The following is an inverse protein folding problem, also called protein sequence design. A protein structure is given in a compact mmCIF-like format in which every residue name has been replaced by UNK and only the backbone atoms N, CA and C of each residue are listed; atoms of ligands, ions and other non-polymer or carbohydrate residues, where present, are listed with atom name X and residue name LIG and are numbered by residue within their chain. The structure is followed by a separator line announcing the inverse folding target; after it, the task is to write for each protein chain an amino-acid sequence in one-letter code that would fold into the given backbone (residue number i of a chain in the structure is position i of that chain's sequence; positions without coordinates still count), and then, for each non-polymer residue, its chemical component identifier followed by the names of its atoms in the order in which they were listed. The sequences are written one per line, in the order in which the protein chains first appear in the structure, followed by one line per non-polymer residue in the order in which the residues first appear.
data_IF_803054782393
#
_entry.id   IF_803054782393
#
_cell.length_a   1.000
_cell.length_b   1.000
_cell.length_c   1.000
_cell.angle_alpha   90.00
_cell.angle_beta   90.00
_cell.angle_gamma   90.00
#
_symmetry.space_group_name_H-M   'P 1'
#
loop_
_entity.id
_entity.type
_entity.pdbx_description
1 polymer ?
#
# COMPACT_ATOMS: atom_id res chain seq x y z
N UNK A 1 -15.33 -45.60 -0.94
CA UNK A 1 -13.75 -45.10 -1.75
C UNK A 1 -14.18 -43.49 -2.00
N UNK A 2 -13.28 -42.69 -1.85
CA UNK A 2 -13.05 -41.26 -2.56
C UNK A 2 -13.24 -40.35 -1.75
N UNK A 3 -12.16 -40.18 -0.80
CA UNK A 3 -12.52 -38.72 0.04
C UNK A 3 -11.89 -37.90 -0.82
N UNK A 4 -12.45 -36.45 -1.21
CA UNK A 4 -11.92 -35.56 -1.45
C UNK A 4 -10.49 -34.67 -0.81
N UNK A 5 -9.72 -35.09 -0.89
CA UNK A 5 -8.69 -34.12 -0.61
C UNK A 5 -9.10 -33.04 -0.63
N UNK A 6 -9.41 -31.85 -0.32
CA UNK A 6 -8.94 -30.66 0.38
C UNK A 6 -7.35 -30.38 -0.44
N UNK A 7 -6.98 -29.61 -1.36
CA UNK A 7 -6.30 -28.73 -1.59
C UNK A 7 -6.39 -27.67 -0.45
N UNK A 8 -5.16 -27.98 0.13
CA UNK A 8 -4.52 -27.18 1.04
C UNK A 8 -4.12 -25.95 0.29
N UNK A 9 -4.67 -24.71 0.10
CA UNK A 9 -4.49 -23.55 -0.51
C UNK A 9 -3.57 -22.98 -0.14
N UNK A 10 -2.25 -23.11 -0.86
CA UNK A 10 -0.63 -22.02 -0.36
C UNK A 10 -1.06 -20.83 0.38
N UNK A 11 -0.53 -20.51 1.40
CA UNK A 11 -0.82 -19.50 2.19
C UNK A 11 -0.10 -18.73 1.75
N UNK A 12 -1.32 -17.83 0.36
CA UNK A 12 -0.45 -16.50 0.14
C UNK A 12 0.26 -15.65 1.26
N UNK A 13 1.84 -15.39 1.17
CA UNK A 13 2.38 -14.52 2.02
C UNK A 13 2.03 -13.09 2.23
N UNK A 14 0.30 -12.48 1.79
CA UNK A 14 0.15 -11.62 1.67
C UNK A 14 -1.04 -11.05 2.88
N UNK A 15 -0.95 -9.93 3.52
CA UNK A 15 -1.41 -10.03 4.88
C UNK A 15 -3.08 -9.04 4.37
N UNK A 16 -3.83 -9.20 4.99
CA UNK A 16 -5.40 -8.56 4.59
C UNK A 16 -5.39 -7.49 4.71
N UNK A 17 -5.76 -6.74 3.59
CA UNK A 17 -6.08 -5.36 3.63
C UNK A 17 -7.29 -4.31 3.53
N UNK A 18 -8.02 -4.30 4.20
CA UNK A 18 -9.50 -3.97 3.56
C UNK A 18 -9.61 -2.64 2.88
N UNK A 19 -10.40 -2.75 1.72
CA UNK A 19 -10.48 -1.46 0.71
C UNK A 19 -10.24 0.13 1.38
N UNK A 20 -11.00 -0.08 2.61
CA UNK A 20 -11.86 0.96 3.25
C UNK A 20 -10.35 1.73 3.88
N UNK A 21 -9.49 1.18 4.51
CA UNK A 21 -8.20 1.40 4.95
C UNK A 21 -7.95 2.26 3.98
N UNK A 22 -7.26 2.00 2.58
CA UNK A 22 -6.63 2.76 1.84
C UNK A 22 -6.62 4.49 2.10
N UNK A 23 -7.84 4.90 2.23
CA UNK A 23 -7.78 6.26 2.38
C UNK A 23 -7.21 6.82 3.64
N UNK A 24 -7.75 5.95 4.72
CA UNK A 24 -7.35 6.80 6.02
C UNK A 24 -5.76 6.35 6.47
N UNK A 25 -5.17 5.45 5.47
CA UNK A 25 -4.23 5.25 5.65
C UNK A 25 -3.36 6.23 4.62
N UNK A 26 -3.48 6.58 4.00
CA UNK A 26 -2.71 7.51 2.71
C UNK A 26 -2.62 9.11 3.81
N UNK A 27 -4.36 9.68 4.63
CA UNK A 27 -3.76 10.64 5.21
C UNK A 27 -2.86 10.67 6.75
N UNK A 28 -2.53 9.48 6.97
CA UNK A 28 -1.88 9.36 8.35
C UNK A 28 -0.69 9.37 7.45
N UNK A 29 -0.38 8.58 6.36
CA UNK A 29 1.13 9.09 6.05
C UNK A 29 1.22 10.77 5.52
N UNK A 30 0.61 10.97 5.08
CA UNK A 30 0.66 12.65 4.84
C UNK A 30 1.09 13.23 5.99
N UNK A 31 -0.43 13.02 6.97
CA UNK A 31 0.66 13.98 8.30
C UNK A 31 2.07 13.46 9.02
N UNK A 32 2.63 12.51 8.61
CA UNK A 32 3.67 11.17 9.20
C UNK A 32 4.73 12.49 8.34
N UNK A 33 4.90 12.51 6.62
CA UNK A 33 5.35 13.18 5.98
C UNK A 33 5.36 14.62 6.32
N UNK A 34 4.38 15.36 6.59
CA UNK A 34 4.31 16.95 7.43
C UNK A 34 4.84 17.21 8.67
N UNK A 35 4.63 15.91 9.48
CA UNK A 35 5.66 15.86 10.52
C UNK A 35 7.15 15.47 10.36
N UNK A 36 7.68 14.93 9.01
CA UNK A 36 9.00 14.60 8.98
C UNK A 36 9.50 13.72 9.88
N UNK A 37 8.31 12.73 10.03
CA UNK A 37 8.38 11.00 10.74
C UNK A 37 8.27 10.51 9.19
N UNK A 38 8.23 10.58 7.99
CA UNK A 38 8.40 9.78 6.49
C UNK A 38 8.96 10.59 5.90
N UNK A 39 10.45 10.54 5.50
CA UNK A 39 11.16 11.07 4.63
C UNK A 39 12.15 10.30 3.69
N UNK A 40 11.53 10.67 2.11
CA UNK A 40 12.38 10.07 1.00
C UNK A 40 11.59 8.35 1.12
N UNK A 41 10.52 8.36 1.59
CA UNK A 41 9.77 6.87 2.34
C UNK A 41 10.64 6.06 2.93
N UNK A 42 11.49 6.69 3.68
CA UNK A 42 11.90 6.28 4.96
C UNK A 42 11.23 6.20 5.97
N UNK A 43 11.15 5.50 6.90
CA UNK A 43 10.15 5.61 8.06
C UNK A 43 11.01 5.83 9.04
N UNK A 44 11.27 6.79 10.13
CA UNK A 44 11.62 6.40 11.65
C UNK A 44 11.12 5.77 12.40
N UNK A 45 12.03 5.59 13.12
CA UNK A 45 11.93 4.17 14.01
C UNK A 45 10.03 4.89 15.01
N UNK A 46 9.31 3.43 15.35
CA UNK A 46 8.39 4.21 15.94
C UNK A 46 7.17 4.39 15.09
N UNK A 47 7.66 4.70 13.70
CA UNK A 47 6.58 5.22 13.09
C UNK A 47 5.34 4.49 12.30
N UNK A 48 5.25 3.03 12.16
CA UNK A 48 4.76 1.87 12.12
C UNK A 48 3.56 1.50 13.15
N UNK A 49 4.15 1.89 14.29
CA UNK A 49 3.46 2.26 15.64
C UNK A 49 2.34 3.14 15.89
N UNK A 50 2.87 4.25 15.40
CA UNK A 50 1.90 5.10 15.15
C UNK A 50 1.23 5.57 14.00
N UNK A 51 1.66 4.82 13.13
CA UNK A 51 0.30 4.60 11.93
C UNK A 51 -0.63 3.40 12.21
N UNK A 52 -0.73 2.57 12.84
CA UNK A 52 -1.28 1.80 13.89
C UNK A 52 -2.56 2.50 14.35
N UNK A 53 -1.95 3.43 15.75
CA UNK A 53 -2.77 4.38 16.29
C UNK A 53 -3.64 5.34 15.56
N UNK A 54 -2.83 5.90 14.53
CA UNK A 54 -3.98 6.77 13.97
C UNK A 54 -4.88 6.25 12.79
N UNK A 55 -4.46 5.01 12.08
CA UNK A 55 -5.36 4.03 11.79
C UNK A 55 -6.77 3.64 12.76
N UNK A 56 -6.38 2.98 13.95
CA UNK A 56 -7.52 3.05 15.05
C UNK A 56 -8.07 4.13 15.23
N UNK A 57 -7.70 5.32 15.61
CA UNK A 57 -8.35 6.24 15.97
C UNK A 57 -9.36 6.96 14.96
N UNK A 58 -9.04 7.03 13.16
CA UNK A 58 -9.91 7.29 12.09
C UNK A 58 -10.90 6.07 11.72
N UNK A 59 -10.28 5.06 11.66
CA UNK A 59 -11.38 3.48 11.28
C UNK A 59 -11.30 2.51 13.20
N UNK A 60 -11.86 2.59 13.92
CA UNK A 60 -12.44 1.91 15.01
C UNK A 60 -12.40 0.73 14.31
N UNK A 61 -11.75 -0.59 15.15
CA UNK A 61 -12.05 -1.53 15.20
C UNK A 61 -11.38 -2.57 13.12
N UNK A 62 -10.71 -1.35 12.41
CA UNK A 62 -10.38 -1.74 11.55
C UNK A 62 -9.19 -3.27 11.44
N UNK A 63 -8.62 -3.73 13.17
CA UNK A 63 -7.80 -4.65 12.92
C UNK A 63 -6.40 -4.67 11.99
N UNK A 64 -5.65 -3.88 11.64
CA UNK A 64 -4.44 -3.62 11.17
C UNK A 64 -3.56 -3.35 12.27
N UNK A 65 -2.96 -3.84 11.98
CA UNK A 65 -1.55 -3.83 12.95
C UNK A 65 -0.35 -3.19 12.09
N UNK A 66 0.76 -2.69 12.72
CA UNK A 66 1.55 -2.24 12.30
C UNK A 66 2.80 -3.05 11.26
N UNK A 67 2.70 -4.13 11.70
CA UNK A 67 3.39 -5.56 11.48
C UNK A 67 2.32 -6.63 11.72
N UNK A 68 1.44 -7.28 10.67
CA UNK A 68 2.71 -7.18 9.50
C UNK A 68 2.00 -6.39 7.87
N UNK A 69 0.76 -5.71 8.47
CA UNK A 69 -0.11 -4.75 7.77
C UNK A 69 -0.03 -3.88 7.19
N UNK A 70 0.71 -2.93 8.00
CA UNK A 70 1.42 -1.61 7.71
C UNK A 70 2.68 -1.53 6.78
N UNK A 71 3.57 -2.25 7.40
CA UNK A 71 4.42 -2.56 6.74
C UNK A 71 4.71 -3.20 5.50
N UNK A 72 3.73 -4.29 5.60
CA UNK A 72 3.51 -4.46 3.74
C UNK A 72 3.06 -3.69 3.06
N UNK A 73 1.79 -3.44 3.43
CA UNK A 73 1.40 -2.23 2.49
C UNK A 73 2.35 -0.80 2.05
N UNK A 74 2.72 -0.34 3.00
CA UNK A 74 3.75 0.50 2.83
C UNK A 74 4.49 0.45 2.21
N UNK A 75 5.58 -0.76 2.02
CA UNK A 75 6.49 -1.58 0.72
C UNK A 75 6.16 -1.68 -0.32
N UNK A 76 4.65 -2.24 -0.36
CA UNK A 76 4.28 -2.17 -1.94
C UNK A 76 4.17 -1.25 -2.30
N UNK A 77 3.32 0.12 -1.85
CA UNK A 77 3.38 1.59 -2.41
C UNK A 77 4.42 2.03 -2.70
N UNK A 78 5.31 1.72 -1.57
CA UNK A 78 6.74 2.46 -2.12
C UNK A 78 7.06 1.43 -3.79
N UNK A 79 7.25 0.52 -3.95
CA UNK A 79 7.45 -0.40 -4.79
C UNK A 79 6.89 0.35 -6.10
N UNK A 80 5.22 0.48 -6.51
CA UNK A 80 4.23 1.07 -7.18
C UNK A 80 4.98 2.36 -7.29
N UNK A 81 4.93 3.04 -6.50
CA UNK A 81 5.57 4.77 -7.04
C UNK A 81 6.98 4.44 -7.41
N UNK A 82 8.27 3.78 -7.18
CA UNK A 82 9.33 4.07 -8.03
C UNK A 82 9.01 3.70 -9.33
N UNK A 83 8.17 2.37 -9.35
CA UNK A 83 7.92 1.80 -11.07
C UNK A 83 7.59 3.37 -11.64
N UNK A 84 5.83 3.72 -10.98
CA UNK A 84 5.78 5.15 -11.89
C UNK A 84 6.58 6.11 -12.07
N UNK A 85 7.24 6.28 -11.31
CA UNK A 85 8.40 7.47 -11.45
C UNK A 85 9.06 7.16 -12.73
N UNK A 86 9.68 5.71 -12.49
CA UNK A 86 10.33 5.46 -14.05
C UNK A 86 9.87 5.29 -15.19
N UNK A 87 8.97 5.13 -15.50
CA UNK A 87 7.75 4.94 -16.54
C UNK A 87 7.32 6.55 -16.73
N UNK A 88 6.91 7.03 -15.57
CA UNK A 88 6.98 8.72 -16.14
C UNK A 88 8.06 9.92 -16.42
N UNK A 89 9.35 8.53 -16.66
CA UNK A 89 10.56 9.35 -16.82
C UNK A 89 11.02 9.06 -18.26
N UNK A 90 10.50 8.26 -19.26
CA UNK A 90 10.50 7.72 -20.44
C UNK A 90 9.56 8.63 -21.25
N UNK A 91 10.00 8.83 -22.22
CA UNK A 91 9.27 9.68 -23.23
C UNK A 91 8.21 8.51 -23.79
N UNK A 92 7.23 8.62 -24.55
CA UNK A 92 6.42 7.88 -24.54
C UNK A 92 5.37 7.42 -23.71
N UNK A 93 4.89 7.34 -22.38
CA UNK A 93 4.36 7.41 -21.64
C UNK A 93 3.00 8.49 -21.07
N UNK A 94 1.96 8.38 -20.77
CA UNK A 94 1.06 9.34 -20.24
C UNK A 94 0.07 8.71 -19.24
N UNK A 95 -0.84 9.39 -18.80
CA UNK A 95 -2.18 9.13 -17.76
C UNK A 95 -3.33 9.27 -18.51
N UNK A 96 -4.09 8.13 -18.57
CA UNK A 96 -5.65 8.76 -18.88
C UNK A 96 -6.11 9.19 -18.00
N UNK A 97 -6.86 10.12 -17.78
CA UNK A 97 -7.54 10.74 -16.43
C UNK A 97 -9.11 9.87 -16.60
N UNK A 98 -9.59 9.76 -17.88
CA UNK A 98 -11.17 9.12 -17.80
C UNK A 98 -10.84 7.59 -17.65
N UNK A 99 -9.74 6.60 -17.89
CA UNK A 99 -9.81 5.25 -18.07
C UNK A 99 -9.17 4.50 -16.24
N UNK A 100 -8.50 6.17 -16.27
CA UNK A 100 -7.58 5.42 -14.92
C UNK A 100 -6.61 4.79 -15.02
N UNK A 101 -6.13 4.74 -16.41
CA UNK A 101 -4.91 3.62 -16.95
C UNK A 101 -3.70 4.91 -17.02
N UNK A 102 -2.24 3.89 -17.52
CA UNK A 102 -1.39 4.34 -18.08
C UNK A 102 -1.75 4.18 -20.00
N UNK A 103 -1.28 5.07 -20.21
CA UNK A 103 -1.05 5.42 -21.87
C UNK A 103 0.19 5.14 -22.66
N UNK A 104 0.45 4.23 -23.52
CA UNK A 104 1.90 4.19 -24.23
C UNK A 104 1.06 4.15 -25.41
N UNK A 105 1.55 5.32 -26.37
CA UNK A 105 1.21 4.87 -27.87
C UNK A 105 1.92 3.88 -28.69
N UNK A 106 1.81 3.23 -29.47
CA UNK A 106 2.55 2.08 -30.25
C UNK A 106 3.10 3.30 -31.11
N UNK A 107 4.65 3.35 -31.34
CA UNK A 107 5.60 3.64 -32.61
C UNK A 107 4.97 3.14 -34.19
#
# INVERSE_FOLDING_TARGET
MGKRKVVEGEKSGYTFWPEKCDKPFVECIFECVGKRLIVDGICKNGVYGLLEKMMEAKLPGCGIRARPHIEGRFKKWKKIWHAMTLVRNQSGWGWDEINKCVICPDD
#
